data_IF_093883367827
#
_entry.id   IF_093883367827
#
_cell.length_a   1.000
_cell.length_b   1.000
_cell.length_c   1.000
_cell.angle_alpha   90.00
_cell.angle_beta   90.00
_cell.angle_gamma   90.00
#
_symmetry.space_group_name_H-M   'P 1'
#
loop_
_entity.id
_entity.type
_entity.pdbx_description
1 polymer ?
#
# COMPACT_ATOMS: atom_id res chain seq x y z
N UNK A 1 33.15 -58.93 -8.70
CA UNK A 1 32.27 -57.55 -9.21
C UNK A 1 31.44 -56.87 -8.43
N UNK A 2 30.95 -56.04 -7.86
CA UNK A 2 29.77 -55.56 -6.42
C UNK A 2 29.98 -54.39 -5.82
N UNK A 3 31.15 -54.27 -5.72
CA UNK A 3 31.90 -53.51 -4.43
C UNK A 3 32.00 -51.95 -4.90
N UNK A 4 32.54 -51.54 -6.36
CA UNK A 4 32.11 -50.13 -6.70
C UNK A 4 30.79 -49.33 -6.98
N UNK A 5 29.53 -50.11 -7.25
CA UNK A 5 28.12 -49.58 -7.18
C UNK A 5 27.58 -49.24 -6.09
N UNK A 6 28.21 -49.38 -4.50
CA UNK A 6 28.00 -48.72 -3.59
C UNK A 6 28.13 -47.37 -2.80
N UNK A 7 29.85 -47.34 -3.31
CA UNK A 7 30.35 -46.16 -2.70
C UNK A 7 29.72 -44.51 -3.40
N UNK A 8 29.43 -45.05 -5.07
CA UNK A 8 28.83 -44.25 -6.05
C UNK A 8 27.49 -43.63 -5.53
N UNK A 9 26.87 -44.82 -5.11
CA UNK A 9 24.81 -43.98 -4.74
C UNK A 9 25.17 -43.42 -3.15
N UNK A 10 26.33 -43.65 -2.81
CA UNK A 10 26.64 -42.64 -1.11
C UNK A 10 26.85 -41.40 -1.77
N UNK A 11 27.77 -41.11 -2.80
CA UNK A 11 28.23 -40.06 -3.32
C UNK A 11 26.75 -39.42 -3.76
N UNK A 12 25.94 -40.09 -4.86
CA UNK A 12 25.13 -39.34 -5.43
C UNK A 12 23.72 -38.82 -4.67
N UNK A 13 23.74 -39.83 -3.33
CA UNK A 13 22.56 -39.25 -2.38
C UNK A 13 23.40 -37.62 -1.48
N UNK A 14 24.65 -37.61 -0.90
CA UNK A 14 25.42 -36.69 -0.75
C UNK A 14 25.28 -35.47 -1.45
N UNK A 15 25.49 -35.24 -2.81
CA UNK A 15 25.71 -34.49 -3.80
C UNK A 15 23.94 -34.21 -4.15
N UNK A 16 23.32 -34.91 -4.61
CA UNK A 16 21.30 -34.51 -3.88
C UNK A 16 21.43 -33.56 -2.79
N UNK A 17 21.47 -34.05 -1.66
CA UNK A 17 21.07 -33.08 -0.74
C UNK A 17 21.65 -31.85 -0.60
N UNK A 18 22.82 -32.12 -1.11
CA UNK A 18 23.95 -30.29 -1.22
C UNK A 18 22.98 -29.79 -1.96
N UNK A 19 22.68 -30.28 -3.88
CA UNK A 19 22.16 -29.44 -4.64
C UNK A 19 20.58 -29.11 -4.35
N UNK A 20 19.73 -29.84 -3.29
CA UNK A 20 18.40 -29.72 -2.91
C UNK A 20 18.44 -28.33 -1.74
N UNK A 21 19.78 -27.94 -1.27
CA UNK A 21 19.66 -26.49 -0.47
C UNK A 21 20.31 -25.89 -1.49
N UNK A 22 20.58 -25.64 -2.20
CA UNK A 22 21.42 -24.82 -2.88
C UNK A 22 20.29 -24.26 -4.17
N UNK A 23 19.54 -24.06 -4.64
CA UNK A 23 18.73 -23.91 -5.74
C UNK A 23 17.23 -23.61 -5.87
N UNK A 24 16.93 -22.69 -4.84
CA UNK A 24 15.58 -22.09 -4.93
C UNK A 24 15.61 -20.80 -4.04
N UNK A 25 17.27 -20.15 -4.12
CA UNK A 25 16.75 -18.40 -4.09
C UNK A 25 17.32 -17.49 -4.35
N UNK A 26 17.58 -17.90 -5.79
CA UNK A 26 17.77 -17.12 -6.62
C UNK A 26 16.68 -15.60 -7.41
N UNK A 27 16.82 -14.71 -6.66
CA UNK A 27 16.27 -13.37 -6.99
C UNK A 27 15.85 -13.32 -8.33
N UNK A 28 16.00 -14.23 -9.38
CA UNK A 28 15.81 -14.15 -10.67
C UNK A 28 14.74 -15.42 -11.04
N UNK A 29 14.57 -16.06 -10.31
CA UNK A 29 14.36 -17.07 -10.51
C UNK A 29 12.38 -16.64 -10.02
N UNK A 30 12.07 -15.70 -9.08
CA UNK A 30 11.12 -15.23 -8.57
C UNK A 30 10.87 -13.84 -9.66
N UNK A 31 12.00 -13.49 -10.57
CA UNK A 31 11.62 -12.60 -11.67
C UNK A 31 10.34 -13.26 -12.53
N UNK A 32 11.00 -14.08 -13.09
CA UNK A 32 10.99 -14.55 -14.22
C UNK A 32 9.10 -15.59 -13.96
N UNK A 33 8.43 -15.80 -12.76
CA UNK A 33 7.19 -16.45 -12.60
C UNK A 33 6.82 -15.37 -12.49
N UNK A 34 6.84 -14.37 -12.39
CA UNK A 34 5.38 -13.53 -13.47
C UNK A 34 5.34 -13.60 -14.24
N UNK A 35 5.04 -15.04 -14.94
CA UNK A 35 3.86 -14.66 -16.11
C UNK A 35 2.88 -14.18 -15.68
N UNK A 36 2.65 -12.46 -16.08
CA UNK A 36 1.32 -11.87 -16.58
C UNK A 36 0.82 -13.23 -17.80
N UNK A 37 -0.35 -13.39 -17.42
CA UNK A 37 -1.08 -13.79 -18.51
C UNK A 37 -1.04 -12.90 -19.31
N UNK A 38 0.19 -12.43 -20.39
CA UNK A 38 0.00 -11.74 -22.03
C UNK A 38 -0.66 -12.69 -22.03
N UNK A 39 -1.80 -12.16 -22.70
CA UNK A 39 -2.83 -13.35 -24.16
C UNK A 39 -3.42 -14.52 -23.34
N UNK A 40 -4.63 -13.59 -23.10
CA UNK A 40 -5.97 -13.95 -23.13
C UNK A 40 -6.68 -12.85 -23.23
N UNK A 41 -6.98 -12.72 -23.78
CA UNK A 41 -8.67 -11.90 -24.37
C UNK A 41 -9.82 -12.67 -24.23
N UNK A 42 -9.45 -13.75 -23.50
CA UNK A 42 -11.09 -14.52 -23.51
C UNK A 42 -12.16 -13.71 -23.19
N UNK A 43 -12.72 -13.76 -24.80
CA UNK A 43 -14.43 -13.33 -24.47
C UNK A 43 -15.15 -13.78 -23.57
N UNK A 44 -14.64 -13.68 -22.35
CA UNK A 44 -15.57 -13.73 -20.93
C UNK A 44 -16.65 -12.20 -21.39
N UNK A 45 -17.57 -13.12 -21.72
CA UNK A 45 -19.11 -11.96 -21.63
C UNK A 45 -19.15 -11.48 -20.09
N UNK A 46 -18.91 -10.38 -20.09
CA UNK A 46 -18.46 -9.60 -19.14
C UNK A 46 -19.91 -9.96 -18.39
N UNK A 47 -19.66 -10.68 -17.28
CA UNK A 47 -20.88 -10.63 -16.34
C UNK A 47 -20.99 -9.81 -15.05
N UNK A 48 -21.98 -8.54 -15.90
CA UNK A 48 -22.34 -7.48 -14.24
C UNK A 48 -22.68 -8.09 -13.19
N UNK A 49 -21.47 -7.62 -12.20
CA UNK A 49 -21.63 -7.97 -11.07
C UNK A 49 -22.65 -7.64 -10.25
N UNK A 50 -23.80 -7.96 -10.19
CA UNK A 50 -25.13 -7.03 -9.46
C UNK A 50 -25.08 -6.40 -7.86
N UNK A 51 -24.27 -6.96 -7.18
CA UNK A 51 -23.41 -6.90 -6.07
C UNK A 51 -23.00 -5.82 -5.88
N UNK A 52 -22.26 -5.27 -6.29
CA UNK A 52 -21.25 -3.84 -7.26
C UNK A 52 -22.52 -3.00 -7.04
N UNK A 53 -22.56 -1.59 -6.48
CA UNK A 53 -23.27 -0.75 -6.58
C UNK A 53 -22.94 0.09 -8.01
N UNK A 54 -23.79 1.22 -8.15
CA UNK A 54 -23.32 1.79 -9.37
C UNK A 54 -22.48 3.25 -8.84
N UNK A 55 -22.34 3.08 -7.65
CA UNK A 55 -21.22 4.23 -6.97
C UNK A 55 -20.69 3.60 -5.69
N UNK A 56 -19.45 3.66 -5.86
CA UNK A 56 -18.58 3.14 -4.13
C UNK A 56 -17.49 4.02 -3.60
N UNK A 57 -18.32 4.78 -2.77
CA UNK A 57 -17.53 5.90 -1.57
C UNK A 57 -16.63 5.00 -1.08
N UNK A 58 -14.91 4.76 -1.28
CA UNK A 58 -14.06 4.60 0.13
C UNK A 58 -13.79 5.60 1.12
N UNK A 59 -13.98 5.30 2.08
CA UNK A 59 -13.70 6.13 3.51
C UNK A 59 -12.57 5.84 3.91
N UNK A 60 -11.86 6.65 4.53
CA UNK A 60 -10.64 5.98 5.27
C UNK A 60 -11.17 5.40 6.51
N UNK A 61 -9.89 4.52 6.78
CA UNK A 61 -9.64 3.33 8.23
C UNK A 61 -9.36 4.13 8.86
N UNK A 62 -11.25 4.24 9.92
CA UNK A 62 -10.47 4.45 11.26
C UNK A 62 -9.84 3.98 12.31
N UNK A 63 -9.63 3.06 12.37
CA UNK A 63 -8.57 2.43 13.09
C UNK A 63 -6.49 2.97 12.56
N UNK A 64 -6.37 3.33 11.29
CA UNK A 64 -5.31 4.21 11.43
C UNK A 64 -5.44 5.73 11.50
N UNK A 65 -6.58 6.20 11.59
CA UNK A 65 -6.75 7.45 12.41
C UNK A 65 -6.49 7.37 13.77
N UNK A 66 -6.80 6.56 14.49
CA UNK A 66 -6.98 6.18 15.77
C UNK A 66 -5.93 5.75 16.30
N UNK A 67 -4.93 4.97 15.60
CA UNK A 67 -3.76 4.90 15.80
C UNK A 67 -2.56 5.62 15.62
N UNK A 68 -2.73 6.65 14.59
CA UNK A 68 -1.78 7.76 14.43
C UNK A 68 -2.02 9.24 15.62
N UNK A 69 -3.48 8.84 15.93
CA UNK A 69 -3.98 10.34 17.05
C UNK A 69 -3.36 9.51 18.06
N UNK A 70 -3.45 8.23 19.19
CA UNK A 70 -2.90 7.62 19.98
C UNK A 70 -1.23 7.93 19.88
N UNK A 71 -0.45 7.34 19.10
CA UNK A 71 0.65 7.79 18.90
C UNK A 71 1.17 9.06 19.34
N UNK A 72 0.63 10.07 18.60
CA UNK A 72 1.06 11.47 18.66
C UNK A 72 0.74 11.68 20.23
N UNK A 73 -0.25 11.64 20.43
CA UNK A 73 0.08 11.85 21.59
C UNK A 73 0.53 11.37 23.26
N UNK A 74 1.02 9.73 22.89
CA UNK A 74 2.16 9.43 23.39
C UNK A 74 3.52 10.24 23.43
N UNK A 75 3.68 10.95 21.85
CA UNK A 75 5.20 11.57 22.39
C UNK A 75 4.81 12.52 22.71
N UNK A 76 3.90 13.49 22.83
CA UNK A 76 3.37 14.69 23.29
C UNK A 76 4.10 14.44 25.05
N UNK A 77 3.00 13.43 25.07
CA UNK A 77 3.35 13.32 26.52
C UNK A 77 5.21 12.83 27.37
N UNK A 78 5.34 12.01 26.65
CA UNK A 78 7.17 11.86 26.59
C UNK A 78 7.72 13.28 26.40
N UNK A 79 7.40 14.22 25.20
CA UNK A 79 7.89 15.94 25.63
C UNK A 79 7.74 16.26 27.12
N UNK A 80 6.74 16.37 27.08
CA UNK A 80 6.07 16.95 28.74
C UNK A 80 6.85 16.13 29.44
N UNK A 81 6.85 14.88 29.85
CA UNK A 81 7.59 13.81 30.66
C UNK A 81 9.12 14.84 30.82
N UNK A 82 9.80 14.57 30.01
CA UNK A 82 11.20 15.47 29.40
C UNK A 82 11.13 16.45 30.29
N UNK A 83 10.64 17.40 29.85
CA UNK A 83 10.16 18.73 30.53
C UNK A 83 9.94 18.99 31.44
N UNK A 84 9.66 18.15 32.32
CA UNK A 84 8.86 18.26 33.89
C UNK A 84 9.70 17.24 34.99
N UNK A 85 10.37 16.10 34.62
CA UNK A 85 10.59 15.24 35.50
C UNK A 85 12.30 14.94 35.04
N UNK A 86 13.40 15.57 34.05
CA UNK A 86 14.17 15.55 34.15
C UNK A 86 14.92 16.58 35.25
N UNK A 87 15.58 16.37 36.25
CA UNK A 87 16.77 16.72 37.09
C UNK A 87 17.14 18.18 36.47
N UNK A 88 17.00 19.40 37.01
CA UNK A 88 17.28 21.04 36.60
C UNK A 88 18.90 20.30 36.64
N UNK A 89 19.82 20.20 37.37
CA UNK A 89 21.44 19.67 36.98
C UNK A 89 21.49 19.01 35.18
N UNK A 90 20.68 18.99 34.65
CA UNK A 90 20.76 18.23 33.36
C UNK A 90 20.94 19.57 32.55
N UNK A 91 21.84 19.27 31.41
CA UNK A 91 22.29 20.01 30.20
C UNK A 91 20.55 20.84 29.70
N UNK A 92 21.06 22.26 29.64
CA UNK A 92 19.70 22.63 28.96
C UNK A 92 18.97 22.55 28.03
N UNK A 93 20.30 21.65 26.95
CA UNK A 93 19.90 21.26 25.67
C UNK A 93 18.75 19.84 25.79
N UNK A 94 18.68 19.48 26.71
CA UNK A 94 17.26 18.40 26.93
C UNK A 94 16.28 19.09 26.67
N UNK A 95 15.86 19.83 27.97
CA UNK A 95 14.62 21.00 27.87
C UNK A 95 14.32 21.51 26.64
N UNK A 96 15.19 22.07 25.94
CA UNK A 96 15.37 22.39 24.34
C UNK A 96 14.98 21.46 23.20
N UNK A 97 15.40 19.83 23.20
CA UNK A 97 15.24 18.61 22.45
C UNK A 97 13.41 18.50 23.28
N UNK A 98 12.99 18.30 24.51
CA UNK A 98 11.73 18.42 24.58
C UNK A 98 10.60 19.21 24.60
N UNK A 99 11.44 20.41 24.32
CA UNK A 99 10.42 21.34 24.03
C UNK A 99 10.36 21.70 22.27
N UNK A 100 10.87 21.07 21.45
CA UNK A 100 11.27 20.76 20.19
C UNK A 100 9.86 19.51 19.43
N UNK A 101 10.27 18.59 20.63
CA UNK A 101 9.76 17.40 20.07
C UNK A 101 8.49 17.70 20.65
N UNK A 102 7.68 18.51 21.50
CA UNK A 102 6.34 18.84 21.62
C UNK A 102 6.24 19.48 20.61
N UNK A 103 6.43 20.75 20.23
CA UNK A 103 6.22 21.70 19.09
C UNK A 103 6.09 20.39 17.85
N UNK A 104 6.98 20.08 17.62
CA UNK A 104 6.62 19.33 16.27
C UNK A 104 5.63 18.04 16.15
N UNK A 105 5.38 17.88 17.17
CA UNK A 105 4.43 16.59 17.09
C UNK A 105 2.94 17.74 17.28
N UNK A 106 3.02 18.44 18.10
CA UNK A 106 1.77 19.57 18.12
C UNK A 106 1.21 20.18 16.79
N UNK A 107 2.60 20.47 15.76
CA UNK A 107 2.26 20.89 14.38
C UNK A 107 1.81 20.08 13.57
N UNK A 108 2.61 18.69 13.80
CA UNK A 108 1.71 17.38 12.77
C UNK A 108 0.64 16.94 12.83
N UNK A 109 0.28 16.90 14.51
CA UNK A 109 -1.50 17.15 15.07
C UNK A 109 -2.04 18.14 14.28
N UNK A 110 -1.92 19.01 14.42
CA UNK A 110 -2.55 20.17 13.55
C UNK A 110 -2.73 20.10 12.27
N UNK A 111 -1.64 19.95 11.30
CA UNK A 111 -2.03 19.53 10.20
C UNK A 111 -2.57 18.13 9.95
N UNK A 112 -2.35 16.95 10.21
CA UNK A 112 -3.08 15.84 10.01
C UNK A 112 -4.79 16.46 10.51
N UNK A 113 -5.04 17.20 11.76
CA UNK A 113 -6.60 17.26 11.72
C UNK A 113 -7.25 17.90 10.75
N UNK A 114 -6.18 18.88 10.58
CA UNK A 114 -6.49 20.06 9.30
C UNK A 114 -6.92 19.38 8.13
N UNK A 115 -6.16 18.27 7.72
CA UNK A 115 -5.87 17.45 6.26
C UNK A 115 -7.59 16.33 6.42
N UNK A 116 -7.52 16.30 7.85
CA UNK A 116 -9.07 15.06 7.58
C UNK A 116 -10.29 16.16 8.02
N UNK A 117 -10.50 17.51 8.45
CA UNK A 117 -11.29 18.11 8.22
C UNK A 117 -11.88 18.85 6.90
N UNK A 118 -10.70 19.00 6.24
CA UNK A 118 -11.03 20.08 5.00
C UNK A 118 -11.33 19.22 4.03
N UNK A 119 -10.11 17.67 3.83
CA UNK A 119 -9.59 17.27 2.66
C UNK A 119 -10.63 15.75 2.73
N UNK A 120 -11.49 15.63 3.84
CA UNK A 120 -12.51 14.39 4.16
C UNK A 120 -11.90 13.30 3.24
N UNK A 121 -10.98 12.61 3.51
CA UNK A 121 -10.34 11.49 2.21
C UNK A 121 -11.48 10.73 1.57
N UNK A 122 -11.77 11.11 -0.11
CA UNK A 122 -12.80 9.91 -0.23
C UNK A 122 -12.34 9.51 -1.60
N UNK A 123 -12.01 8.35 -1.60
CA UNK A 123 -12.07 7.68 -3.32
C UNK A 123 -13.47 7.43 -3.68
N UNK A 124 -13.70 7.99 -4.38
CA UNK A 124 -15.03 7.60 -5.40
C UNK A 124 -14.93 7.14 -6.84
N UNK A 125 -15.34 5.57 -6.52
CA UNK A 125 -15.74 5.08 -7.94
C UNK A 125 -16.90 4.84 -8.45
N UNK A 126 -17.15 5.19 -9.35
CA UNK A 126 -18.72 5.33 -10.39
C UNK A 126 -18.96 4.75 -11.38
N UNK A 127 -19.52 4.53 -12.21
CA UNK A 127 -19.46 3.90 -13.87
C UNK A 127 -19.24 5.13 -14.64
N UNK A 128 -19.13 6.13 -14.25
CA UNK A 128 -18.97 7.26 -14.60
C UNK A 128 -17.32 7.87 -14.82
N UNK A 129 -16.81 7.86 -13.85
CA UNK A 129 -15.52 7.79 -14.01
C UNK A 129 -15.34 7.61 -11.96
N UNK A 130 -13.97 8.06 -12.18
CA UNK A 130 -12.77 8.24 -10.74
C UNK A 130 -12.72 9.73 -9.92
N UNK A 131 -13.38 9.99 -8.84
CA UNK A 131 -13.13 11.24 -8.18
C UNK A 131 -11.68 10.97 -7.17
N UNK A 132 -11.57 11.74 -7.03
CA UNK A 132 -10.58 11.94 -5.54
C UNK A 132 -10.29 13.00 -5.22
N UNK A 133 -10.16 13.38 -3.97
CA UNK A 133 -9.86 15.08 -3.05
C UNK A 133 -8.71 15.31 -3.76
N UNK A 134 -7.95 14.97 -4.23
CA UNK A 134 -6.38 15.42 -5.17
C UNK A 134 -6.74 16.50 -5.99
N UNK A 135 -7.37 15.47 -7.34
CA UNK A 135 -7.68 15.81 -9.05
C UNK A 135 -9.15 15.98 -8.91
N UNK A 136 -10.18 15.70 -8.00
CA UNK A 136 -11.62 16.13 -8.59
C UNK A 136 -11.75 14.81 -8.90
N UNK A 137 -12.88 14.85 -9.86
CA UNK A 137 -13.64 13.73 -10.94
C UNK A 137 -12.94 13.43 -12.71
N UNK A 138 -12.79 12.67 -12.68
CA UNK A 138 -12.23 12.33 -13.75
C UNK A 138 -13.38 11.45 -14.81
N UNK A 139 -13.68 11.57 -15.62
CA UNK A 139 -14.48 10.34 -16.62
C UNK A 139 -13.02 9.26 -17.09
N UNK A 140 -14.03 8.16 -17.37
CA UNK A 140 -13.32 6.77 -17.63
C UNK A 140 -12.70 6.88 -19.05
N UNK A 141 -13.49 8.26 -20.08
CA UNK A 141 -12.65 8.36 -21.05
C UNK A 141 -11.62 8.84 -21.12
N UNK A 142 -11.42 9.73 -20.18
CA UNK A 142 -9.80 10.27 -19.91
C UNK A 142 -8.99 10.04 -18.99
N UNK A 143 -9.27 9.04 -18.12
CA UNK A 143 -8.33 8.12 -17.84
C UNK A 143 -7.51 6.83 -18.43
N UNK A 144 -6.41 6.78 -18.51
CA UNK A 144 -5.36 6.00 -18.80
C UNK A 144 -4.56 5.11 -18.07
N UNK A 145 -3.94 3.85 -18.00
CA UNK A 145 -3.07 3.12 -17.46
C UNK A 145 -3.45 2.96 -16.23
N UNK A 146 -4.52 2.98 -15.65
CA UNK A 146 -4.74 2.43 -14.14
C UNK A 146 -3.95 1.52 -13.70
N UNK A 147 -3.26 1.31 -13.01
CA UNK A 147 -2.59 0.50 -12.03
C UNK A 147 -2.43 0.13 -10.86
N UNK A 148 -2.32 -0.98 -9.78
CA UNK A 148 -1.89 -0.86 -8.45
C UNK A 148 -0.60 -1.32 -8.68
N UNK A 149 -0.09 -0.18 -7.99
CA UNK A 149 1.63 -0.48 -7.97
C UNK A 149 1.73 -1.10 -6.37
N UNK A 150 2.56 -1.87 -5.67
CA UNK A 150 3.20 -2.50 -4.46
C UNK A 150 4.29 -1.75 -4.68
N UNK A 151 4.75 -0.40 -3.31
CA UNK A 151 5.84 -0.34 -3.42
C UNK A 151 6.42 -0.27 -1.97
N UNK A 152 7.46 -1.72 -2.33
CA UNK A 152 7.93 -2.36 -0.85
C UNK A 152 9.28 -0.90 -0.20
N UNK A 153 8.75 -0.76 0.53
CA UNK A 153 10.01 -0.13 1.15
C UNK A 153 10.71 -1.00 2.62
N UNK A 154 12.12 -1.07 3.01
CA UNK A 154 12.33 -1.52 3.45
C UNK A 154 11.67 -1.89 4.77
N UNK A 155 10.67 -1.08 5.32
CA UNK A 155 10.25 -1.44 6.35
C UNK A 155 8.81 -1.91 6.28
N UNK A 156 8.24 -1.21 5.10
CA UNK A 156 6.36 -1.13 5.13
C UNK A 156 6.25 -1.44 3.65
N UNK A 157 4.97 -1.85 3.36
CA UNK A 157 4.17 -2.66 2.16
C UNK A 157 3.36 -1.36 1.98
N UNK A 158 3.44 -0.71 1.33
CA UNK A 158 2.67 0.52 0.73
C UNK A 158 2.20 0.44 -0.77
N UNK A 159 0.92 0.64 -0.59
CA UNK A 159 0.22 0.20 -2.16
C UNK A 159 -0.46 1.75 -2.71
N UNK A 160 -0.30 1.56 -4.43
CA UNK A 160 -0.22 3.15 -4.63
C UNK A 160 -1.20 2.89 -6.36
N UNK A 161 -2.44 3.45 -5.78
CA UNK A 161 -3.45 3.57 -6.94
C UNK A 161 -2.45 4.66 -7.98
N UNK A 162 -2.53 4.32 -9.50
CA UNK A 162 -2.03 5.15 -10.17
C UNK A 162 -2.67 5.31 -11.50
N UNK A 163 -2.90 6.27 -12.27
CA UNK A 163 -3.50 6.48 -12.78
C UNK A 163 -3.18 7.94 -13.71
N UNK A 164 -3.20 8.05 -14.92
CA UNK A 164 -3.06 9.26 -15.99
C UNK A 164 -4.80 9.57 -16.43
N UNK A 165 -4.39 10.81 -16.31
CA UNK A 165 -5.50 11.68 -16.72
C UNK A 165 -4.62 13.07 -17.44
N UNK A 166 -5.71 13.66 -18.47
CA UNK A 166 -5.09 15.04 -19.32
C UNK A 166 -4.08 15.51 -18.71
N UNK A 167 -2.87 15.02 -19.20
CA UNK A 167 -1.48 16.02 -18.87
C UNK A 167 -0.85 15.36 -17.73
N UNK A 168 -1.79 14.90 -16.59
CA UNK A 168 -0.72 14.65 -15.34
C UNK A 168 -0.64 12.94 -14.84
N UNK A 169 -0.44 12.76 -13.59
CA UNK A 169 -0.37 11.72 -13.16
C UNK A 169 -0.56 11.66 -11.90
N UNK A 170 -2.01 10.86 -11.25
CA UNK A 170 -2.15 10.95 -9.89
C UNK A 170 -1.72 9.53 -9.39
N UNK A 171 -1.14 10.02 -8.17
CA UNK A 171 -0.66 8.72 -7.43
C UNK A 171 -1.32 8.77 -6.15
N UNK A 172 -2.38 7.95 -5.73
CA UNK A 172 -3.20 7.98 -4.80
C UNK A 172 -2.44 6.65 -3.54
N UNK A 173 -2.07 6.98 -2.44
CA UNK A 173 -2.01 5.90 -1.53
C UNK A 173 -3.21 5.30 -1.04
N UNK A 174 -3.32 4.02 -1.22
CA UNK A 174 -4.58 3.06 -0.50
C UNK A 174 -4.54 3.07 1.13
N UNK A 175 -2.98 2.76 1.25
CA UNK A 175 -2.79 2.57 2.86
C UNK A 175 -4.30 2.98 3.87
N UNK A 176 -3.98 4.38 3.56
CA UNK A 176 -4.92 4.75 4.73
C UNK A 176 -6.60 4.45 4.57
N UNK A 177 -6.97 3.92 3.37
CA UNK A 177 -8.32 3.32 3.05
C UNK A 177 -8.45 2.00 3.52
N UNK A 178 -10.20 1.86 3.70
CA UNK A 178 -10.52 0.82 4.19
C UNK A 178 -11.14 -0.37 3.70
N UNK A 179 -10.05 -0.07 2.37
CA UNK A 179 -10.10 -1.57 1.15
C UNK A 179 -8.80 -2.29 1.11
N UNK A 180 -9.05 -3.71 0.56
CA UNK A 180 -8.06 -4.16 0.13
C UNK A 180 -7.53 -3.86 -1.34
N UNK A 181 -6.00 -4.39 -1.76
CA UNK A 181 -6.12 -4.37 -2.73
C UNK A 181 -7.14 -5.15 -4.32
N UNK A 182 -7.60 -6.33 -3.94
CA UNK A 182 -8.03 -7.23 -4.49
C UNK A 182 -9.71 -6.48 -5.02
N UNK A 183 -10.18 -6.19 -3.69
CA UNK A 183 -11.09 -4.95 -3.66
C UNK A 183 -11.10 -3.69 -4.93
N UNK A 184 -10.24 -2.99 -4.45
CA UNK A 184 -9.76 -1.95 -5.40
C UNK A 184 -9.56 -2.72 -6.89
N UNK A 185 -9.35 -3.45 -7.36
CA UNK A 185 -8.70 -4.17 -8.52
C UNK A 185 -10.15 -4.39 -9.26
N UNK A 186 -10.91 -5.34 -8.36
CA UNK A 186 -12.07 -5.83 -8.60
C UNK A 186 -13.49 -4.90 -9.10
N UNK A 187 -13.06 -3.82 -8.29
CA UNK A 187 -13.93 -2.68 -8.54
C UNK A 187 -13.55 -1.60 -9.64
N UNK A 188 -11.84 -1.54 -9.74
CA UNK A 188 -11.83 -0.92 -11.26
C UNK A 188 -12.26 -1.54 -12.30
N UNK A 189 -12.05 -2.71 -12.94
CA UNK A 189 -12.53 -4.10 -12.55
C UNK A 189 -14.12 -3.89 -13.97
N UNK A 190 -14.83 -3.93 -12.43
CA UNK A 190 -15.88 -3.77 -13.51
C UNK A 190 -16.82 -2.08 -13.53
N UNK A 191 -16.31 -1.49 -12.91
CA UNK A 191 -16.51 -0.30 -13.86
C UNK A 191 -15.68 0.18 -14.62
N UNK A 192 -14.95 -0.22 -15.16
CA UNK A 192 -14.14 0.06 -16.77
C UNK A 192 -14.71 -0.58 -17.56
N UNK A 193 -15.41 -1.45 -17.59
CA UNK A 193 -16.61 -2.73 -18.56
C UNK A 193 -17.88 -1.60 -18.36
N UNK A 194 -18.45 -1.34 -17.06
CA UNK A 194 -19.25 -0.95 -17.20
C UNK A 194 -19.43 0.34 -18.13
N UNK A 195 -18.94 1.12 -18.30
CA UNK A 195 -18.29 2.40 -18.95
C UNK A 195 -18.50 1.98 -20.32
N UNK A 196 -17.81 0.47 -21.12
CA UNK A 196 -17.86 0.55 -22.24
C UNK A 196 -19.26 0.18 -22.53
N UNK A 197 -20.04 0.28 -21.84
CA UNK A 197 -21.47 -0.53 -22.43
C UNK A 197 -22.49 0.79 -22.40
N UNK A 198 -22.26 1.92 -22.06
CA UNK A 198 -22.93 3.13 -21.76
C UNK A 198 -22.56 3.80 -23.25
#
# INVERSE_FOLDING_TARGET
MGLHQRSDIKELKKSARLSALDFDDSLLGRWLHTDLPSGQAQHTQFTDDPAVPAQTIIGISWGHLIFNLVMQTVFIGLGIAICLYVPKEASSFIYLIGGILIAGMLYAMYTFIRDMLIRRPKLIISKEGIQTVHTGFHCWSEIQDEKIIIRRTRSARVEILVYHFPGETENLTLTPYAISQRQIERLLYVYRNRSKLI
#
